data_IF_828926727043
#
_entry.id   IF_828926727043
#
_cell.length_a   1.000
_cell.length_b   1.000
_cell.length_c   1.000
_cell.angle_alpha   90.00
_cell.angle_beta   90.00
_cell.angle_gamma   90.00
#
_symmetry.space_group_name_H-M   'P 1'
#
loop_
_entity.id
_entity.type
_entity.pdbx_description
1 polymer ?
#
# COMPACT_ATOMS: atom_id res chain seq x y z
N UNK A 1 -29.22 -34.98 -47.56
CA UNK A 1 -30.39 -34.41 -47.46
C UNK A 1 -30.84 -35.18 -46.16
N UNK A 2 -31.51 -34.03 -45.62
CA UNK A 2 -32.36 -34.67 -44.44
C UNK A 2 -31.72 -34.65 -42.63
N UNK A 3 -31.50 -33.80 -41.81
CA UNK A 3 -32.37 -33.00 -41.36
C UNK A 3 -32.40 -32.40 -40.18
N UNK A 4 -32.25 -30.60 -40.26
CA UNK A 4 -31.84 -29.68 -39.17
C UNK A 4 -32.88 -29.52 -37.99
N UNK A 5 -32.98 -30.20 -36.87
CA UNK A 5 -34.27 -29.76 -36.05
C UNK A 5 -33.89 -28.34 -35.19
N UNK A 6 -34.35 -27.39 -35.69
CA UNK A 6 -34.20 -26.28 -34.96
C UNK A 6 -34.90 -26.21 -33.84
N UNK A 7 -34.77 -26.18 -32.86
CA UNK A 7 -35.39 -25.81 -31.23
C UNK A 7 -35.10 -24.61 -30.79
N UNK A 8 -36.48 -23.41 -31.08
CA UNK A 8 -36.32 -22.36 -30.30
C UNK A 8 -37.81 -22.89 -28.98
N UNK A 9 -37.08 -22.25 -28.11
CA UNK A 9 -38.20 -22.19 -26.86
C UNK A 9 -37.26 -21.71 -25.66
N UNK A 10 -37.35 -21.05 -24.95
CA UNK A 10 -37.93 -19.36 -24.51
C UNK A 10 -38.13 -19.07 -23.45
N UNK A 11 -37.93 -17.62 -23.73
CA UNK A 11 -37.18 -16.90 -22.39
C UNK A 11 -38.02 -17.16 -20.95
N UNK A 12 -36.91 -17.14 -19.83
CA UNK A 12 -37.96 -16.71 -18.38
C UNK A 12 -36.39 -15.64 -18.41
N UNK A 13 -36.79 -14.73 -17.94
CA UNK A 13 -36.18 -13.72 -16.94
C UNK A 13 -36.95 -14.06 -15.45
N UNK A 14 -35.99 -14.58 -14.90
CA UNK A 14 -36.13 -14.79 -13.16
C UNK A 14 -35.21 -13.46 -12.94
N UNK A 15 -35.58 -12.38 -12.18
CA UNK A 15 -34.37 -11.25 -11.54
C UNK A 15 -34.45 -11.93 -10.55
N UNK A 16 -32.44 -12.42 -10.37
CA UNK A 16 -31.85 -12.56 -9.19
C UNK A 16 -31.29 -11.10 -9.10
N UNK A 17 -31.61 -10.86 -8.59
CA UNK A 17 -31.35 -9.14 -7.12
C UNK A 17 -29.72 -9.33 -6.90
N UNK A 18 -28.87 -8.96 -7.68
CA UNK A 18 -27.68 -8.97 -7.42
C UNK A 18 -27.62 -7.80 -5.87
N UNK A 19 -27.53 -8.47 -4.97
CA UNK A 19 -26.86 -7.99 -3.64
C UNK A 19 -25.39 -7.13 -4.16
N UNK A 20 -25.52 -6.10 -4.31
CA UNK A 20 -24.23 -4.77 -4.39
C UNK A 20 -23.88 -4.68 -3.15
N UNK A 21 -23.23 -5.20 -2.59
CA UNK A 21 -22.35 -5.28 -1.19
C UNK A 21 -21.93 -3.93 -1.10
N UNK A 22 -22.23 -2.38 -1.21
CA UNK A 22 -20.51 -1.32 -1.04
C UNK A 22 -19.92 -2.03 -0.37
N UNK A 23 -19.19 -2.49 -0.69
CA UNK A 23 -17.51 -2.40 -0.21
C UNK A 23 -16.98 -0.94 0.02
N UNK A 24 -17.38 -0.64 0.80
CA UNK A 24 -16.91 0.74 1.63
C UNK A 24 -15.45 0.60 1.68
N UNK A 25 -14.39 0.52 0.91
CA UNK A 25 -13.19 1.38 1.09
C UNK A 25 -12.38 1.86 2.40
N UNK A 26 -11.85 1.37 2.72
CA UNK A 26 -10.98 2.37 3.94
C UNK A 26 -10.95 3.58 3.85
N UNK A 27 -11.91 4.33 4.78
CA UNK A 27 -11.44 6.00 4.61
C UNK A 27 -9.91 6.17 4.41
N UNK A 28 -9.93 7.16 3.47
CA UNK A 28 -8.68 7.71 2.57
C UNK A 28 -8.08 8.48 3.77
N UNK A 29 -6.96 8.99 4.34
CA UNK A 29 -6.54 9.78 5.05
C UNK A 29 -6.08 11.32 4.33
N UNK A 30 -7.24 11.88 4.12
CA UNK A 30 -7.29 13.42 3.32
C UNK A 30 -6.61 13.95 4.47
N UNK A 31 -4.37 14.19 3.34
CA UNK A 31 -3.62 14.73 4.06
C UNK A 31 -3.38 15.80 3.66
N UNK A 32 -3.87 15.70 2.04
CA UNK A 32 -3.60 16.68 0.77
C UNK A 32 -3.69 18.07 1.12
N UNK A 33 -4.77 18.60 1.75
CA UNK A 33 -5.09 19.63 1.60
C UNK A 33 -4.58 20.80 2.84
N UNK A 34 -3.62 20.45 3.62
CA UNK A 34 -2.73 21.20 4.90
C UNK A 34 -1.72 21.73 3.96
N UNK A 35 -1.12 21.80 3.14
CA UNK A 35 -0.11 21.95 2.17
C UNK A 35 0.25 22.77 1.00
N UNK A 36 -0.66 23.43 1.19
CA UNK A 36 -0.48 24.92 0.30
C UNK A 36 -1.83 26.05 0.56
N UNK A 37 -1.55 27.05 1.38
CA UNK A 37 -1.78 28.10 1.64
C UNK A 37 -1.08 28.62 2.75
N UNK A 38 0.28 29.04 2.59
CA UNK A 38 1.09 30.14 3.26
C UNK A 38 0.26 31.48 2.76
N UNK A 39 -0.87 32.19 3.55
CA UNK A 39 -1.57 33.25 3.17
C UNK A 39 -0.32 34.29 4.04
N UNK A 40 -0.39 35.31 3.57
CA UNK A 40 0.60 36.57 4.57
C UNK A 40 -0.20 37.21 5.67
N UNK A 41 0.59 37.05 6.75
CA UNK A 41 -0.05 37.49 8.29
C UNK A 41 -0.56 39.40 8.10
N UNK A 42 -1.78 39.07 8.58
CA UNK A 42 -2.28 40.53 8.34
C UNK A 42 -1.87 41.25 9.53
N UNK A 43 -1.38 42.74 9.08
CA UNK A 43 -0.90 43.74 9.75
C UNK A 43 -2.10 44.91 11.12
N UNK A 44 -1.80 43.76 12.13
CA UNK A 44 -2.93 44.64 13.36
C UNK A 44 -2.51 45.84 13.38
N UNK A 45 -3.33 46.95 13.54
CA UNK A 45 -3.34 48.35 14.07
C UNK A 45 -2.74 48.20 15.54
N UNK A 46 -2.09 49.50 15.57
CA UNK A 46 -1.50 49.44 16.62
C UNK A 46 -2.79 49.62 18.21
N UNK A 47 -2.87 49.11 19.35
CA UNK A 47 -3.13 49.27 20.56
C UNK A 47 -2.81 50.41 20.96
N UNK A 48 -4.79 51.00 21.61
CA UNK A 48 -4.51 51.82 22.50
C UNK A 48 -4.20 51.58 24.10
N UNK A 49 -3.43 52.25 24.81
CA UNK A 49 -3.26 52.22 25.89
C UNK A 49 -4.04 51.32 27.05
N UNK A 50 -3.92 50.49 28.14
CA UNK A 50 -3.88 50.35 29.43
C UNK A 50 -5.42 50.42 29.93
N UNK A 51 -6.00 48.83 29.50
CA UNK A 51 -6.92 48.51 31.34
C UNK A 51 -6.61 47.17 31.38
N UNK A 52 -6.31 46.76 32.88
CA UNK A 52 -5.79 45.83 33.52
C UNK A 52 -7.07 44.77 33.39
N UNK A 53 -6.29 43.93 32.48
CA UNK A 53 -7.34 42.33 32.74
C UNK A 53 -6.84 41.25 33.05
N UNK A 54 -6.90 40.36 34.04
CA UNK A 54 -5.57 38.91 33.84
C UNK A 54 -6.19 38.19 32.48
N UNK A 55 -4.83 37.55 32.36
CA UNK A 55 -5.02 36.74 30.94
C UNK A 55 -6.39 35.03 32.05
N UNK A 56 -7.01 34.30 30.93
CA UNK A 56 -7.93 33.42 31.48
C UNK A 56 -6.86 32.35 32.15
N UNK A 57 -7.27 31.67 32.64
CA UNK A 57 -5.97 30.55 33.43
C UNK A 57 -5.79 29.47 31.64
N UNK A 58 -4.70 29.08 31.73
CA UNK A 58 -4.37 28.10 30.56
C UNK A 58 -5.24 26.78 31.08
N UNK A 59 -5.49 25.84 30.25
CA UNK A 59 -5.49 24.46 30.00
C UNK A 59 -4.68 23.82 31.34
N UNK A 60 -4.83 23.28 31.85
CA UNK A 60 -4.13 22.68 32.87
C UNK A 60 -3.56 21.52 32.28
N UNK A 61 -1.73 22.26 32.37
CA UNK A 61 -0.67 21.34 31.86
C UNK A 61 -0.45 19.87 32.34
N UNK A 62 -0.77 18.88 31.25
CA UNK A 62 -0.32 17.49 31.25
C UNK A 62 0.98 17.56 32.08
N UNK A 63 0.47 17.71 33.59
CA UNK A 63 1.84 17.00 34.54
C UNK A 63 2.61 15.98 34.26
N UNK A 64 3.99 15.88 33.50
CA UNK A 64 4.62 14.97 33.72
C UNK A 64 4.63 13.66 34.77
N UNK A 65 4.14 12.33 33.57
CA UNK A 65 3.85 10.87 34.66
C UNK A 65 4.90 11.04 35.61
N UNK A 66 4.11 10.98 37.37
CA UNK A 66 5.12 10.42 38.49
C UNK A 66 6.00 9.80 37.64
N UNK A 67 7.11 9.66 38.42
CA UNK A 67 8.22 8.65 38.07
C UNK A 67 7.55 7.68 39.49
N UNK A 68 7.28 6.14 38.88
CA UNK A 68 7.18 5.34 39.71
C UNK A 68 5.70 4.86 39.31
N UNK A 69 4.85 4.97 38.71
CA UNK A 69 3.68 4.38 38.30
C UNK A 69 3.89 2.99 38.08
N UNK A 70 2.83 2.03 38.43
CA UNK A 70 3.21 0.74 38.45
C UNK A 70 3.12 -0.07 36.75
N UNK A 71 3.90 -0.99 36.14
CA UNK A 71 3.96 -0.72 34.77
C UNK A 71 2.50 -1.29 34.18
N UNK A 72 2.17 -0.22 33.51
CA UNK A 72 0.95 -0.25 32.87
C UNK A 72 1.44 -1.61 31.79
N UNK A 73 -0.10 -2.48 32.46
CA UNK A 73 0.00 -3.93 31.81
C UNK A 73 0.07 -4.24 30.31
N UNK A 74 1.02 -4.60 29.77
CA UNK A 74 0.94 -4.43 27.88
C UNK A 74 -0.91 -4.98 27.82
N UNK A 75 -1.47 -4.06 26.85
CA UNK A 75 -2.94 -4.42 26.15
C UNK A 75 -2.83 -5.86 25.99
N UNK A 76 -3.97 -6.26 26.61
CA UNK A 76 -4.25 -7.54 25.91
C UNK A 76 -4.58 -7.81 24.75
N UNK A 77 -3.85 -8.43 24.02
CA UNK A 77 -4.54 -8.87 22.37
C UNK A 77 -5.78 -9.35 22.06
N UNK A 78 -6.72 -8.82 21.26
CA UNK A 78 -7.52 -9.44 20.84
C UNK A 78 -8.27 -10.63 20.67
N UNK A 79 -9.43 -11.35 21.03
CA UNK A 79 -9.33 -12.62 20.87
C UNK A 79 -8.91 -13.55 19.53
N UNK A 80 -9.44 -12.52 18.60
CA UNK A 80 -9.35 -13.07 17.19
C UNK A 80 -7.76 -12.65 16.39
N UNK A 81 -6.83 -11.79 17.26
CA UNK A 81 -5.94 -11.41 16.80
C UNK A 81 -4.85 -11.70 16.23
N UNK A 82 -4.36 -13.28 16.25
CA UNK A 82 -4.05 -14.24 15.73
C UNK A 82 -4.31 -15.38 14.79
N UNK A 83 -5.91 -14.94 14.77
CA UNK A 83 -6.67 -15.70 13.22
C UNK A 83 -6.75 -14.44 12.11
N UNK A 84 -6.11 -13.60 12.34
CA UNK A 84 -6.51 -12.08 11.66
C UNK A 84 -4.94 -12.30 10.50
N UNK A 85 -3.88 -13.01 11.24
CA UNK A 85 -2.56 -13.27 10.75
C UNK A 85 -3.06 -14.27 9.33
N UNK A 86 -3.51 -15.50 9.59
CA UNK A 86 -4.27 -16.32 9.06
C UNK A 86 -4.67 -16.03 7.82
N UNK A 87 -6.36 -14.63 8.35
CA UNK A 87 -7.04 -14.23 7.39
C UNK A 87 -5.99 -13.51 6.07
N UNK A 88 -5.07 -13.09 6.83
CA UNK A 88 -4.31 -12.09 5.84
C UNK A 88 -3.64 -12.75 4.96
N UNK A 89 -3.15 -13.95 4.79
CA UNK A 89 -2.42 -14.87 4.38
C UNK A 89 -3.59 -15.06 3.16
N UNK A 90 -4.91 -15.61 3.23
CA UNK A 90 -5.78 -16.04 2.85
C UNK A 90 -6.03 -15.40 1.64
N UNK A 91 -6.06 -13.65 2.36
CA UNK A 91 -6.38 -12.33 1.48
C UNK A 91 -5.67 -12.26 0.42
N UNK A 92 -4.46 -12.28 1.00
CA UNK A 92 -3.47 -12.03 0.04
C UNK A 92 -3.29 -13.35 -1.42
N UNK A 93 -3.43 -14.77 -0.87
CA UNK A 93 -3.89 -15.44 -1.93
C UNK A 93 -4.76 -15.23 -2.89
N UNK A 94 -5.69 -15.19 -2.56
CA UNK A 94 -6.71 -14.25 -3.12
C UNK A 94 -6.97 -13.37 -4.24
N UNK A 95 -6.22 -12.35 -3.62
CA UNK A 95 -5.64 -11.19 -4.40
C UNK A 95 -4.87 -11.42 -5.14
N UNK A 96 -3.91 -12.22 -5.08
CA UNK A 96 -2.74 -12.64 -6.21
C UNK A 96 -3.20 -13.12 -7.64
N UNK A 97 -3.85 -13.49 -7.68
CA UNK A 97 -5.42 -13.95 -8.76
C UNK A 97 -5.36 -12.73 -9.47
N UNK A 98 -5.56 -11.46 -9.11
CA UNK A 98 -5.98 -10.67 -9.55
C UNK A 98 -4.92 -9.43 -9.84
N UNK A 99 -3.36 -9.65 -9.32
CA UNK A 99 -2.49 -8.93 -9.62
C UNK A 99 -2.24 -8.47 -11.47
N UNK A 100 -1.76 -7.80 -11.56
CA UNK A 100 -1.61 -6.99 -12.98
C UNK A 100 -0.06 -6.35 -12.77
N UNK A 101 0.58 -6.67 -13.90
CA UNK A 101 1.97 -6.02 -14.00
C UNK A 101 1.64 -4.52 -13.81
N UNK A 102 1.89 -3.62 -13.30
CA UNK A 102 2.38 -1.78 -13.76
C UNK A 102 3.29 -1.20 -14.60
N UNK A 103 3.47 -0.44 -14.63
CA UNK A 103 4.98 0.75 -14.95
C UNK A 103 5.91 0.17 -14.40
N UNK A 104 6.82 0.24 -15.28
CA UNK A 104 8.52 -0.24 -15.40
C UNK A 104 9.57 1.23 -15.23
N UNK A 105 9.90 1.77 -14.17
CA UNK A 105 9.96 3.13 -13.94
C UNK A 105 11.97 2.75 -13.34
N UNK A 106 12.76 3.79 -13.57
CA UNK A 106 13.89 4.14 -13.51
C UNK A 106 14.05 5.29 -12.34
N UNK A 107 14.69 5.33 -11.17
CA UNK A 107 14.82 6.43 -10.41
C UNK A 107 16.45 6.60 -9.63
N UNK A 108 16.69 7.44 -9.36
CA UNK A 108 18.47 7.85 -8.76
C UNK A 108 18.00 7.49 -7.25
N UNK A 109 18.34 7.01 -6.64
CA UNK A 109 18.83 6.63 -4.68
C UNK A 109 19.63 8.18 -4.83
N UNK A 110 19.21 8.21 -3.28
CA UNK A 110 19.71 9.29 -2.81
C UNK A 110 21.87 9.56 -2.70
N UNK A 111 22.23 8.70 -2.85
CA UNK A 111 23.98 8.29 -3.34
C UNK A 111 24.23 8.39 -4.79
N UNK A 112 22.86 8.69 -5.68
CA UNK A 112 22.94 8.79 -6.98
C UNK A 112 23.33 7.47 -7.69
N UNK A 113 22.84 6.34 -7.16
CA UNK A 113 22.56 4.93 -7.69
C UNK A 113 21.40 4.80 -8.83
N UNK A 114 21.24 4.00 -9.39
CA UNK A 114 20.55 3.75 -10.89
C UNK A 114 19.69 2.58 -9.50
N UNK A 115 18.14 2.63 -9.76
CA UNK A 115 17.44 1.66 -9.54
C UNK A 115 16.53 1.71 -10.52
N UNK A 116 15.74 0.46 -10.13
CA UNK A 116 15.09 -0.19 -11.46
C UNK A 116 13.83 -0.54 -10.43
N UNK A 117 12.60 -0.40 -11.29
CA UNK A 117 11.59 -1.12 -10.25
C UNK A 117 10.15 -1.58 -11.18
N UNK A 118 9.53 -2.20 -10.89
CA UNK A 118 8.12 -2.52 -11.45
C UNK A 118 6.89 -2.38 -10.19
N UNK A 119 5.81 -1.86 -10.78
CA UNK A 119 4.76 -2.03 -9.93
C UNK A 119 4.26 -3.28 -10.07
N UNK A 120 3.63 -3.80 -8.83
CA UNK A 120 2.27 -4.75 -8.75
C UNK A 120 1.00 -4.02 -8.70
N UNK A 121 0.02 -4.21 -9.21
CA UNK A 121 -1.06 -3.25 -9.37
C UNK A 121 -2.18 -4.42 -9.38
N UNK A 122 -3.02 -3.73 -7.75
CA UNK A 122 -4.37 -4.61 -7.84
C UNK A 122 -5.43 -3.15 -7.76
N UNK A 123 -6.50 -3.80 -8.54
CA UNK A 123 -7.24 -2.58 -8.62
C UNK A 123 -6.78 -1.20 -9.25
N UNK A 124 -5.67 -1.71 -9.99
CA UNK A 124 -4.84 -0.32 -10.08
C UNK A 124 -4.56 0.89 -9.31
N UNK A 125 -4.32 0.40 -8.40
CA UNK A 125 -3.43 0.97 -7.24
C UNK A 125 -2.00 -0.04 -6.85
N UNK A 126 -0.55 0.44 -6.73
CA UNK A 126 0.46 -0.59 -6.49
C UNK A 126 0.43 -0.80 -4.86
N UNK A 127 0.58 -1.92 -4.97
CA UNK A 127 0.31 -3.13 -3.62
C UNK A 127 1.67 -3.51 -2.65
N UNK A 128 2.58 -3.25 -4.13
CA UNK A 128 4.39 -3.69 -3.85
C UNK A 128 4.85 -3.17 -4.94
N UNK A 129 6.11 -3.26 -4.86
CA UNK A 129 7.05 -2.89 -6.12
C UNK A 129 8.26 -4.32 -6.10
N UNK A 130 8.40 -4.94 -7.64
CA UNK A 130 9.54 -5.75 -7.19
C UNK A 130 10.79 -4.93 -7.85
N UNK A 131 11.98 -5.35 -7.47
CA UNK A 131 13.29 -4.27 -8.05
C UNK A 131 14.06 -4.99 -8.61
N UNK A 132 14.77 -4.78 -9.56
CA UNK A 132 15.63 -5.17 -11.06
C UNK A 132 16.86 -4.71 -10.72
N UNK A 133 17.95 -5.42 -10.89
CA UNK A 133 19.23 -4.99 -11.17
C UNK A 133 19.31 -4.05 -12.32
N UNK A 134 19.48 -3.26 -12.14
CA UNK A 134 20.07 -2.21 -13.46
C UNK A 134 21.17 -2.19 -14.56
N UNK A 135 21.77 -3.41 -14.57
CA UNK A 135 22.72 -3.98 -15.16
C UNK A 135 22.17 -4.98 -16.43
N UNK A 136 21.96 -5.81 -15.88
CA UNK A 136 21.34 -7.08 -16.71
C UNK A 136 19.45 -7.07 -16.31
N UNK A 137 19.00 -6.39 -15.83
CA UNK A 137 17.45 -6.54 -16.21
C UNK A 137 16.73 -7.81 -14.63
N UNK A 138 17.59 -8.25 -14.09
CA UNK A 138 17.50 -9.54 -13.54
C UNK A 138 16.64 -9.08 -11.98
N UNK A 139 15.42 -9.93 -11.60
CA UNK A 139 14.46 -9.92 -9.96
C UNK A 139 15.37 -9.57 -9.10
N UNK A 140 15.81 -8.74 -8.25
CA UNK A 140 16.48 -8.37 -6.99
C UNK A 140 15.62 -9.26 -5.69
N UNK A 141 15.96 -9.80 -4.84
CA UNK A 141 15.42 -10.14 -3.40
C UNK A 141 14.78 -8.74 -2.98
N UNK A 142 13.74 -8.42 -2.34
CA UNK A 142 13.64 -7.63 -1.50
C UNK A 142 14.62 -7.39 -0.33
N UNK A 143 14.96 -6.11 -0.28
CA UNK A 143 16.43 -5.51 0.49
C UNK A 143 17.40 -5.42 -0.24
N UNK A 144 18.10 -6.24 -1.16
CA UNK A 144 19.13 -6.10 -1.43
C UNK A 144 19.37 -5.17 -2.46
N UNK A 145 20.25 -4.02 -2.55
CA UNK A 145 20.29 -2.95 -3.16
C UNK A 145 21.49 -3.14 -3.64
N UNK A 146 21.69 -2.79 -5.14
CA UNK A 146 22.99 -2.64 -6.36
C UNK A 146 23.11 -1.58 -6.06
N UNK A 147 24.56 -0.87 -5.65
CA UNK A 147 24.75 0.40 -5.71
C UNK A 147 25.57 0.39 -7.02
N UNK A 148 24.98 0.73 -8.50
CA UNK A 148 25.44 1.32 -9.32
C UNK A 148 25.28 2.68 -10.08
N UNK A 149 26.39 3.06 -11.03
CA UNK A 149 26.48 4.31 -11.28
C UNK A 149 26.46 4.30 -12.71
N UNK A 150 25.80 5.90 -13.22
CA UNK A 150 26.11 5.58 -14.60
C UNK A 150 25.92 4.29 -15.77
N UNK A 151 24.73 3.75 -15.76
CA UNK A 151 24.43 2.57 -16.55
C UNK A 151 23.53 3.22 -17.60
N UNK A 152 23.16 2.42 -18.54
CA UNK A 152 22.24 2.61 -19.09
C UNK A 152 21.18 1.29 -19.34
N UNK A 153 20.58 1.72 -18.63
CA UNK A 153 18.70 0.52 -18.37
C UNK A 153 18.26 -0.18 -19.75
N UNK A 154 17.61 -1.19 -19.98
CA UNK A 154 16.91 -1.06 -20.98
C UNK A 154 15.94 -1.85 -20.12
N UNK A 155 14.34 -0.66 -19.99
CA UNK A 155 13.22 -1.10 -19.39
C UNK A 155 12.20 -1.65 -20.07
N UNK A 156 13.06 -1.72 -21.50
CA UNK A 156 12.21 -3.02 -22.18
C UNK A 156 12.51 -4.42 -22.31
N UNK A 157 13.29 -4.84 -21.74
CA UNK A 157 13.23 -6.07 -21.56
C UNK A 157 12.73 -5.93 -20.25
N UNK A 158 12.96 -5.78 -18.57
CA UNK A 158 12.39 -5.76 -17.74
C UNK A 158 10.69 -5.81 -18.36
N UNK A 159 10.60 -5.01 -18.72
CA UNK A 159 8.59 -5.07 -18.88
C UNK A 159 7.92 -6.27 -19.88
N UNK A 160 9.15 -6.74 -20.73
CA UNK A 160 8.99 -8.16 -21.46
C UNK A 160 8.64 -9.39 -20.73
N UNK A 161 9.70 -9.56 -19.21
CA UNK A 161 9.87 -10.57 -18.51
C UNK A 161 8.84 -10.12 -17.22
N UNK A 162 8.48 -9.19 -17.12
CA UNK A 162 7.55 -8.59 -16.08
C UNK A 162 5.95 -9.61 -15.84
N UNK A 163 5.60 -10.20 -16.92
CA UNK A 163 4.29 -10.96 -17.06
C UNK A 163 4.62 -11.84 -16.28
N UNK A 164 5.51 -12.83 -17.59
CA UNK A 164 5.83 -14.40 -16.44
C UNK A 164 6.47 -14.29 -15.47
N UNK A 165 7.06 -13.13 -14.64
CA UNK A 165 7.46 -13.21 -13.22
C UNK A 165 6.13 -12.70 -12.63
N UNK A 166 5.20 -12.11 -12.65
CA UNK A 166 3.82 -12.08 -12.28
C UNK A 166 2.79 -13.63 -12.14
N UNK A 167 3.16 -14.21 -13.59
CA UNK A 167 2.45 -15.54 -13.32
C UNK A 167 3.30 -16.41 -12.29
N UNK A 168 4.31 -15.84 -11.92
CA UNK A 168 5.32 -17.02 -11.52
C UNK A 168 5.37 -16.95 -9.81
N UNK A 169 4.42 -15.45 -9.47
CA UNK A 169 4.71 -15.22 -7.79
C UNK A 169 3.90 -15.57 -7.43
N UNK A 170 4.09 -15.65 -5.69
CA UNK A 170 3.64 -17.34 -4.77
C UNK A 170 3.88 -16.09 -4.04
N UNK A 171 2.55 -16.51 -2.64
CA UNK A 171 2.45 -16.16 -1.95
C UNK A 171 3.07 -16.90 -0.79
N UNK A 172 3.98 -16.25 0.40
CA UNK A 172 3.95 -17.31 1.15
C UNK A 172 2.98 -17.42 2.77
N UNK A 173 3.15 -18.07 2.99
CA UNK A 173 2.37 -19.02 4.39
C UNK A 173 2.99 -18.13 5.84
N UNK A 174 2.82 -16.46 5.98
CA UNK A 174 3.31 -16.01 6.96
C UNK A 174 2.98 -14.82 6.80
N UNK A 175 2.44 -14.28 8.08
CA UNK A 175 1.75 -12.82 8.39
C UNK A 175 2.77 -12.03 8.88
N UNK A 176 3.48 -11.11 8.86
CA UNK A 176 3.90 -10.35 10.35
C UNK A 176 3.43 -8.60 10.48
N UNK A 177 2.70 -8.67 12.08
CA UNK A 177 1.82 -7.35 12.32
C UNK A 177 2.90 -6.12 12.47
N UNK A 178 2.71 -5.17 11.60
CA UNK A 178 3.42 -3.87 11.27
C UNK A 178 2.71 -2.17 12.02
N UNK A 179 3.47 -1.95 12.79
CA UNK A 179 3.15 -0.78 13.11
C UNK A 179 3.99 0.17 12.10
N UNK A 180 3.83 1.71 12.30
CA UNK A 180 2.46 2.45 13.05
C UNK A 180 1.20 2.22 11.94
N UNK A 181 1.17 1.64 10.68
CA UNK A 181 0.52 1.60 9.77
C UNK A 181 -0.81 0.30 10.08
N UNK A 182 -0.50 -0.20 10.77
CA UNK A 182 -1.81 -1.52 11.66
C UNK A 182 -2.40 -2.03 10.51
N UNK A 183 -1.22 -2.98 9.98
CA UNK A 183 -1.10 -3.63 8.97
C UNK A 183 -0.29 -5.28 9.05
N UNK A 184 -1.19 -6.20 8.40
CA UNK A 184 -0.43 -7.63 8.68
C UNK A 184 0.46 -7.59 6.91
N UNK A 185 1.58 -7.73 6.95
CA UNK A 185 2.62 -8.10 6.02
C UNK A 185 2.68 -9.62 5.61
N UNK A 186 2.71 -9.58 4.22
CA UNK A 186 2.80 -11.37 4.18
C UNK A 186 3.78 -10.93 2.21
N UNK A 187 4.27 -11.82 2.64
CA UNK A 187 5.91 -11.45 2.17
C UNK A 187 5.18 -12.38 0.31
N UNK A 188 5.72 -11.89 -0.47
CA UNK A 188 5.47 -12.42 -2.04
C UNK A 188 6.86 -13.01 -2.52
N UNK A 189 7.15 -14.36 -2.89
CA UNK A 189 8.52 -14.72 -3.66
C UNK A 189 8.20 -15.26 -5.04
N UNK A 190 9.46 -15.23 -5.45
CA UNK A 190 9.08 -15.91 -6.62
C UNK A 190 10.96 -16.54 -6.63
N UNK A 191 10.44 -17.55 -7.23
CA UNK A 191 12.11 -18.88 -6.95
C UNK A 191 12.58 -18.66 -5.70
N UNK A 192 12.10 -19.03 -5.22
CA UNK A 192 12.65 -19.41 -3.69
C UNK A 192 13.06 -17.27 -2.73
N UNK A 193 13.02 -16.33 -3.60
CA UNK A 193 13.32 -15.22 -3.18
C UNK A 193 12.05 -14.41 -2.39
N UNK A 194 11.70 -13.99 -1.49
CA UNK A 194 11.06 -12.50 -1.10
C UNK A 194 11.68 -11.31 -2.05
N UNK A 195 10.29 -11.39 -2.67
CA UNK A 195 10.64 -10.25 -3.41
C UNK A 195 9.74 -8.99 -3.66
N UNK A 196 8.57 -8.84 -3.01
CA UNK A 196 8.03 -8.17 -2.79
C UNK A 196 6.98 -8.23 -1.15
N UNK A 197 6.54 -7.20 -0.69
CA UNK A 197 5.78 -7.54 0.16
C UNK A 197 4.30 -7.23 -0.12
N UNK A 198 3.18 -7.85 0.30
CA UNK A 198 1.80 -7.04 0.04
C UNK A 198 1.04 -6.41 1.50
N UNK A 199 0.82 -5.93 1.50
CA UNK A 199 -0.47 -5.20 2.96
C UNK A 199 -1.66 -5.84 2.93
N UNK A 200 -1.84 -5.82 4.17
CA UNK A 200 -3.05 -6.32 4.13
C UNK A 200 -3.72 -5.90 5.46
N UNK A 201 -4.71 -4.91 5.98
CA UNK A 201 -5.33 -3.83 6.68
C UNK A 201 -5.69 -4.79 8.00
N UNK A 202 -5.25 -3.96 9.19
CA UNK A 202 -5.43 -4.80 10.25
C UNK A 202 -6.01 -6.16 10.25
N UNK A 203 -7.74 -6.10 10.27
CA UNK A 203 -8.85 -6.70 10.18
C UNK A 203 -8.16 -8.69 8.87
N UNK A 204 -7.28 -8.23 8.66
CA UNK A 204 -7.07 -9.88 7.93
C UNK A 204 -7.45 -9.71 6.52
N UNK A 205 -8.21 -9.01 6.21
CA UNK A 205 -9.52 -9.30 4.72
C UNK A 205 -9.25 -8.34 3.74
N UNK A 206 -9.03 -7.00 4.23
CA UNK A 206 -8.62 -5.93 2.71
C UNK A 206 -7.30 -5.84 2.45
N UNK A 207 -6.69 -5.73 1.28
CA UNK A 207 -5.20 -5.37 0.91
C UNK A 207 -5.48 -3.83 0.32
N UNK A 208 -4.32 -3.82 1.00
CA UNK A 208 -4.26 -1.93 1.23
C UNK A 208 -3.25 -1.47 0.15
N UNK A 209 -3.49 -0.04 -0.82
CA UNK A 209 -1.88 -0.06 -1.55
C UNK A 209 -0.38 0.30 -0.23
N UNK A 210 0.57 0.07 -0.95
CA UNK A 210 1.84 0.69 -0.70
C UNK A 210 2.29 2.14 -0.48
N UNK A 211 1.30 3.02 0.12
CA UNK A 211 1.46 4.86 -0.70
C UNK A 211 2.75 5.17 -1.16
N UNK A 212 3.97 4.66 -0.08
CA UNK A 212 5.44 5.18 -0.81
C UNK A 212 5.55 4.80 -2.42
N UNK A 213 5.42 3.07 -2.40
CA UNK A 213 5.60 2.58 -4.30
C UNK A 213 4.62 3.22 -5.00
N UNK A 214 2.84 3.60 -4.23
CA UNK A 214 2.35 3.91 -5.31
C UNK A 214 2.48 5.67 -5.54
N UNK A 215 2.71 6.36 -4.88
CA UNK A 215 3.49 7.43 -4.77
C UNK A 215 4.25 7.83 -5.81
N UNK A 216 5.64 6.76 -5.92
CA UNK A 216 6.52 6.85 -6.32
C UNK A 216 6.46 6.31 -8.06
N UNK A 217 5.69 5.64 -8.28
CA UNK A 217 5.00 4.88 -9.38
C UNK A 217 4.08 5.92 -10.11
N UNK A 218 3.75 6.92 -9.64
CA UNK A 218 2.80 8.35 -10.26
C UNK A 218 4.00 9.61 -10.25
N UNK A 219 4.89 9.00 -9.64
CA UNK A 219 6.01 9.92 -10.10
C UNK A 219 6.95 9.59 -11.21
N UNK A 220 6.90 8.22 -11.35
CA UNK A 220 8.32 7.73 -12.11
C UNK A 220 7.72 7.17 -13.37
N UNK A 221 6.75 6.30 -12.75
CA UNK A 221 6.28 5.25 -13.92
C UNK A 221 5.50 5.72 -14.81
N UNK A 222 6.10 6.39 -16.58
CA UNK A 222 5.68 6.76 -17.67
C UNK A 222 5.64 5.51 -18.23
#
# INVERSE_FOLDING_TARGET
MKSLTIWILGLLFLGGAVMAVARQGPPLLNQGERMAQAAPAPQQPPLPPGSGTPPPPGPPGTAPPPPGGPPVPPAALPPDFLQKAFQAVEAAKAARTLFTPGPVWIMKAPAGEVVVKAAILYQGVAVGALEFSPVDGVLLPKGYKLRVYNVSVSVEQVRRELPGIMARLQVLNGAEYREPEACWVVPLAVEGKIVAHLKVYYDGVHVIPDYPVDQEMRAYGR
#
